data_IF_484020350849
#
_entry.id   IF_484020350849
#
_cell.length_a   1.000
_cell.length_b   1.000
_cell.length_c   1.000
_cell.angle_alpha   90.00
_cell.angle_beta   90.00
_cell.angle_gamma   90.00
#
_symmetry.space_group_name_H-M   'P 1'
#
loop_
_entity.id
_entity.type
_entity.pdbx_description
1 polymer ?
#
# COMPACT_ATOMS: atom_id res chain seq x y z
N UNK A 1 -64.33 19.16 -19.07
CA UNK A 1 -63.36 18.67 -18.13
C UNK A 1 -62.75 17.51 -18.98
N UNK A 2 -61.63 18.01 -19.42
CA UNK A 2 -60.44 17.24 -20.10
C UNK A 2 -59.69 16.66 -19.16
N UNK A 3 -59.58 15.44 -19.43
CA UNK A 3 -58.72 14.47 -18.68
C UNK A 3 -57.31 14.44 -18.89
N UNK A 4 -56.73 15.04 -18.85
CA UNK A 4 -55.35 14.67 -19.08
C UNK A 4 -54.44 13.65 -18.82
N UNK A 5 -54.48 12.31 -19.61
CA UNK A 5 -53.24 11.13 -19.56
C UNK A 5 -51.81 11.46 -19.01
N UNK A 6 -51.24 11.39 -17.51
CA UNK A 6 -50.04 11.34 -17.69
C UNK A 6 -49.20 10.11 -17.94
N UNK A 7 -48.76 10.24 -19.24
CA UNK A 7 -48.11 8.68 -19.57
C UNK A 7 -46.79 8.95 -19.27
N UNK A 8 -46.08 8.40 -17.91
CA UNK A 8 -45.20 7.73 -17.47
C UNK A 8 -43.94 7.39 -18.47
N UNK A 9 -43.20 7.98 -19.38
CA UNK A 9 -42.48 7.68 -20.11
C UNK A 9 -41.29 6.95 -19.02
N UNK A 10 -41.00 5.68 -18.94
CA UNK A 10 -39.82 5.23 -17.92
C UNK A 10 -39.01 5.16 -19.42
N UNK A 11 -37.89 6.38 -19.36
CA UNK A 11 -36.94 6.47 -20.31
C UNK A 11 -36.14 5.06 -19.68
N UNK A 12 -36.19 3.62 -20.58
CA UNK A 12 -34.91 3.35 -20.32
C UNK A 12 -33.52 4.08 -21.06
N UNK A 13 -32.72 3.86 -19.88
CA UNK A 13 -31.19 4.76 -19.68
C UNK A 13 -30.75 3.49 -19.86
N UNK A 14 -30.44 3.03 -21.46
CA UNK A 14 -29.60 1.73 -22.19
C UNK A 14 -28.19 3.48 -23.47
N UNK A 15 -27.76 3.94 -22.11
CA UNK A 15 -26.62 4.27 -22.82
C UNK A 15 -25.76 3.91 -22.87
N UNK A 16 -25.32 3.10 -24.08
CA UNK A 16 -23.91 2.55 -24.55
C UNK A 16 -22.60 3.38 -23.77
N UNK A 17 -22.06 2.39 -22.91
CA UNK A 17 -20.58 3.27 -22.82
C UNK A 17 -19.80 2.70 -24.02
N UNK A 18 -19.92 4.38 -25.25
CA UNK A 18 -19.10 4.45 -26.34
C UNK A 18 -17.71 5.26 -25.34
N UNK A 19 -16.99 5.29 -24.32
CA UNK A 19 -16.46 6.02 -24.19
C UNK A 19 -14.94 5.77 -24.45
N UNK A 20 -13.61 5.65 -25.02
CA UNK A 20 -12.59 5.27 -24.36
C UNK A 20 -11.95 4.66 -23.50
N UNK A 21 -12.20 5.11 -22.39
CA UNK A 21 -11.73 5.16 -20.99
C UNK A 21 -12.77 4.21 -20.03
N UNK A 22 -13.36 3.24 -20.61
CA UNK A 22 -14.13 2.72 -19.72
C UNK A 22 -13.72 1.24 -20.05
N UNK A 23 -13.50 0.62 -18.62
CA UNK A 23 -12.72 -0.49 -18.86
C UNK A 23 -13.86 -1.58 -19.81
N UNK A 24 -13.29 -2.36 -20.60
CA UNK A 24 -13.84 -3.68 -21.47
C UNK A 24 -14.35 -4.52 -20.11
N UNK A 25 -15.90 -5.19 -20.66
CA UNK A 25 -16.62 -5.71 -19.85
C UNK A 25 -16.29 -7.11 -21.01
N UNK A 26 -16.02 -8.11 -19.44
CA UNK A 26 -15.66 -9.58 -19.62
C UNK A 26 -17.00 -10.64 -19.21
N UNK A 27 -18.22 -9.82 -18.56
CA UNK A 27 -19.28 -10.31 -18.50
C UNK A 27 -20.01 -9.69 -18.25
N UNK A 28 -21.79 -9.85 -18.30
CA UNK A 28 -22.51 -9.08 -17.17
C UNK A 28 -23.18 -10.22 -16.04
N UNK A 29 -24.28 -9.90 -15.24
CA UNK A 29 -24.90 -10.93 -14.37
C UNK A 29 -25.90 -9.88 -13.85
N UNK A 30 -27.22 -10.07 -14.84
CA UNK A 30 -28.03 -9.31 -14.18
C UNK A 30 -27.78 -7.81 -14.29
N UNK A 31 -27.80 -7.18 -13.09
CA UNK A 31 -27.33 -5.46 -13.41
C UNK A 31 -25.71 -4.85 -12.96
N UNK A 32 -25.35 -6.26 -12.41
CA UNK A 32 -23.67 -6.40 -12.39
C UNK A 32 -22.78 -6.42 -13.44
N UNK A 33 -21.46 -6.42 -13.56
CA UNK A 33 -20.37 -6.78 -14.81
C UNK A 33 -19.28 -7.01 -13.39
N UNK A 34 -18.45 -7.99 -15.08
CA UNK A 34 -17.19 -8.26 -14.41
C UNK A 34 -15.79 -7.72 -15.62
N UNK A 35 -15.73 -6.63 -15.10
CA UNK A 35 -14.60 -5.82 -15.92
C UNK A 35 -12.91 -6.49 -16.29
N UNK A 36 -12.54 -6.25 -17.39
CA UNK A 36 -11.29 -6.78 -17.66
C UNK A 36 -9.98 -6.03 -16.74
N UNK A 37 -10.44 -4.83 -15.91
CA UNK A 37 -9.39 -4.31 -14.29
C UNK A 37 -9.85 -5.77 -13.43
N UNK A 38 -11.16 -6.32 -12.92
CA UNK A 38 -11.49 -7.18 -12.24
C UNK A 38 -10.69 -8.18 -12.10
N UNK A 39 -10.96 -8.32 -13.51
CA UNK A 39 -9.76 -9.95 -14.19
C UNK A 39 -8.67 -10.09 -13.91
N UNK A 40 -7.90 -8.80 -14.19
CA UNK A 40 -6.36 -8.25 -14.23
C UNK A 40 -6.06 -8.50 -12.38
N UNK A 41 -6.52 -8.01 -12.02
CA UNK A 41 -6.67 -7.82 -10.14
C UNK A 41 -6.19 -8.91 -10.06
N UNK A 42 -7.62 -9.52 -9.83
CA UNK A 42 -7.33 -11.12 -9.74
C UNK A 42 -6.74 -12.16 -10.00
N UNK A 43 -6.27 -12.25 -11.57
CA UNK A 43 -5.39 -12.50 -12.37
C UNK A 43 -3.79 -12.40 -11.67
N UNK A 44 -3.69 -10.98 -12.03
CA UNK A 44 -1.73 -11.14 -11.37
C UNK A 44 -1.99 -11.51 -9.87
N UNK A 45 -2.77 -11.21 -9.50
CA UNK A 45 -2.44 -11.88 -7.66
C UNK A 45 -2.30 -13.36 -7.64
N UNK A 46 -3.21 -14.15 -8.34
CA UNK A 46 -2.95 -15.51 -8.62
C UNK A 46 -1.32 -15.76 -9.25
N UNK A 47 -1.41 -15.25 -10.35
CA UNK A 47 0.15 -15.49 -10.77
C UNK A 47 1.19 -15.48 -9.96
N UNK A 48 0.94 -14.36 -9.09
CA UNK A 48 2.54 -13.44 -8.12
C UNK A 48 2.05 -14.34 -6.97
N UNK A 49 1.15 -14.61 -6.50
CA UNK A 49 1.33 -15.21 -4.86
C UNK A 49 0.42 -16.70 -4.76
N UNK A 50 0.92 -17.56 -6.18
CA UNK A 50 0.63 -18.89 -6.02
C UNK A 50 1.49 -19.56 -7.17
N UNK A 51 1.74 -20.85 -7.20
CA UNK A 51 2.87 -21.58 -7.99
C UNK A 51 1.59 -21.83 -9.33
N UNK A 52 0.33 -21.58 -9.79
CA UNK A 52 -0.09 -21.08 -10.46
C UNK A 52 0.42 -20.14 -12.32
N UNK A 53 -0.03 -20.88 -13.56
CA UNK A 53 1.32 -20.53 -14.14
C UNK A 53 -0.04 -20.20 -15.60
N UNK A 54 0.21 -18.89 -16.27
CA UNK A 54 -0.18 -18.41 -17.29
C UNK A 54 -1.17 -19.59 -18.08
N UNK A 55 -2.14 -19.85 -18.58
CA UNK A 55 -2.61 -21.02 -19.49
C UNK A 55 -4.20 -20.31 -20.01
N UNK A 56 -4.63 -20.51 -21.16
CA UNK A 56 -5.88 -20.29 -21.14
C UNK A 56 -6.92 -21.04 -20.19
N UNK A 57 -6.88 -22.09 -19.91
CA UNK A 57 -7.63 -22.53 -18.30
C UNK A 57 -7.85 -22.06 -17.14
N UNK A 58 -6.39 -21.65 -16.95
CA UNK A 58 -6.86 -20.77 -15.84
C UNK A 58 -7.25 -19.34 -15.79
N UNK A 59 -7.28 -18.88 -17.01
CA UNK A 59 -7.65 -17.60 -17.50
C UNK A 59 -9.00 -17.77 -17.42
N UNK A 60 -10.14 -18.65 -18.02
CA UNK A 60 -10.89 -18.92 -17.90
C UNK A 60 -12.20 -18.77 -16.66
N UNK A 61 -10.70 -19.87 -15.94
CA UNK A 61 -11.65 -20.39 -14.71
C UNK A 61 -10.89 -19.48 -13.44
N UNK A 62 -10.89 -18.69 -13.59
CA UNK A 62 -10.42 -17.08 -13.17
C UNK A 62 -11.64 -16.52 -12.92
N UNK A 63 -12.28 -16.06 -14.70
CA UNK A 63 -13.10 -15.54 -15.40
C UNK A 63 -14.55 -15.98 -14.23
N UNK A 64 -14.81 -17.81 -14.44
CA UNK A 64 -15.96 -18.17 -14.29
C UNK A 64 -15.87 -17.73 -12.26
N UNK A 65 -14.65 -17.88 -11.68
CA UNK A 65 -14.72 -17.36 -10.15
C UNK A 65 -15.42 -16.37 -10.26
N UNK A 66 -15.17 -15.25 -11.04
CA UNK A 66 -15.74 -13.97 -10.79
C UNK A 66 -16.90 -13.22 -10.84
N UNK A 67 -17.59 -14.36 -11.96
CA UNK A 67 -19.10 -14.61 -12.62
C UNK A 67 -19.59 -15.28 -11.08
N UNK A 68 -19.57 -16.46 -10.23
CA UNK A 68 -20.00 -16.97 -9.36
C UNK A 68 -20.15 -15.76 -8.41
N UNK A 69 -18.70 -15.77 -8.06
CA UNK A 69 -18.55 -14.35 -6.72
C UNK A 69 -20.18 -13.28 -6.69
N UNK A 70 -20.01 -12.93 -8.12
CA UNK A 70 -21.28 -12.17 -8.61
C UNK A 70 -22.65 -12.48 -8.18
N UNK A 71 -22.84 -13.68 -9.32
CA UNK A 71 -23.46 -14.33 -8.74
C UNK A 71 -24.37 -14.19 -7.16
N UNK A 72 -23.49 -15.47 -6.36
CA UNK A 72 -23.56 -15.32 -4.99
C UNK A 72 -23.63 -13.76 -4.17
N UNK A 73 -23.11 -13.01 -4.72
CA UNK A 73 -23.53 -11.58 -4.15
C UNK A 73 -24.73 -11.13 -4.24
N UNK A 74 -25.24 -10.96 -5.35
CA UNK A 74 -26.70 -10.82 -5.90
C UNK A 74 -27.62 -11.84 -4.86
N UNK A 75 -27.48 -12.87 -5.05
CA UNK A 75 -28.65 -13.88 -4.77
C UNK A 75 -28.58 -13.38 -3.00
N UNK A 76 -27.49 -13.38 -2.15
CA UNK A 76 -27.51 -12.48 -0.88
C UNK A 76 -28.37 -11.34 -0.41
N UNK A 77 -27.86 -10.26 -2.07
CA UNK A 77 -28.49 -9.28 -1.58
C UNK A 77 -30.32 -9.24 -1.53
N UNK A 78 -30.99 -10.16 -2.72
CA UNK A 78 -32.21 -10.61 -2.56
C UNK A 78 -32.84 -11.03 -1.76
N UNK A 79 -32.27 -12.02 -0.58
CA UNK A 79 -32.20 -11.91 0.37
C UNK A 79 -32.00 -10.89 1.50
N UNK A 80 -31.48 -10.41 1.35
CA UNK A 80 -31.08 -9.50 2.49
C UNK A 80 -30.02 -9.80 3.17
N UNK A 81 -29.26 -10.71 2.99
CA UNK A 81 -28.44 -10.97 3.96
C UNK A 81 -26.88 -9.85 4.31
N UNK A 82 -26.66 -9.92 5.49
CA UNK A 82 -25.68 -8.82 5.73
C UNK A 82 -24.46 -9.92 6.22
N UNK A 83 -23.30 -8.23 5.67
CA UNK A 83 -21.77 -8.86 6.21
C UNK A 83 -21.98 -9.32 7.84
N UNK A 84 -21.18 -10.37 8.48
CA UNK A 84 -20.70 -10.34 9.87
C UNK A 84 -20.00 -9.41 9.94
N UNK A 85 -19.37 -9.54 11.29
CA UNK A 85 -18.41 -8.65 11.91
C UNK A 85 -17.35 -8.51 11.07
N UNK A 86 -16.96 -9.60 10.41
CA UNK A 86 -15.36 -10.29 9.87
C UNK A 86 -15.15 -9.17 8.24
N UNK A 87 -16.24 -9.49 7.44
CA UNK A 87 -16.57 -9.15 6.71
C UNK A 87 -16.29 -7.50 6.26
N UNK A 88 -17.90 -6.77 7.28
CA UNK A 88 -17.67 -5.44 7.79
C UNK A 88 -16.42 -4.83 8.07
N UNK A 89 -15.35 -5.48 8.94
CA UNK A 89 -14.15 -5.16 9.07
C UNK A 89 -13.23 -5.04 7.58
N UNK A 90 -13.08 -6.10 6.87
CA UNK A 90 -12.50 -6.44 5.46
C UNK A 90 -12.99 -5.61 4.97
N UNK A 91 -14.17 -5.53 4.48
CA UNK A 91 -14.75 -3.90 3.62
C UNK A 91 -13.59 -2.79 3.80
N UNK A 92 -13.84 -2.78 5.33
CA UNK A 92 -13.47 -1.35 5.99
C UNK A 92 -12.05 -0.77 5.33
N UNK A 93 -11.66 -2.07 5.87
CA UNK A 93 -10.12 -1.98 5.19
C UNK A 93 -9.65 -2.08 4.10
N UNK A 94 -10.15 -2.82 3.12
CA UNK A 94 -10.41 -2.33 1.74
C UNK A 94 -10.29 -1.47 1.19
N UNK A 95 -12.05 -0.56 1.79
CA UNK A 95 -12.27 1.07 1.38
C UNK A 95 -10.86 1.49 1.89
N UNK A 96 -10.34 2.08 3.17
CA UNK A 96 -9.03 2.28 3.18
C UNK A 96 -7.68 2.47 2.31
N UNK A 97 -7.65 0.80 2.04
CA UNK A 97 -7.20 0.74 1.30
C UNK A 97 -6.91 1.73 -0.22
N UNK A 98 -7.73 1.09 -0.35
CA UNK A 98 -8.24 1.67 -2.02
C UNK A 98 -8.26 2.93 -2.40
N UNK A 99 -8.63 4.00 -0.90
CA UNK A 99 -8.57 5.30 -0.56
C UNK A 99 -6.74 5.86 -1.18
N UNK A 100 -6.50 5.08 -0.12
CA UNK A 100 -4.76 5.55 0.02
C UNK A 100 -4.25 4.97 -0.97
N UNK A 101 -4.45 4.17 -2.12
CA UNK A 101 -3.62 3.89 -3.26
C UNK A 101 -4.00 4.74 -4.23
N UNK A 102 -5.69 5.11 -4.52
CA UNK A 102 -5.90 6.04 -5.09
C UNK A 102 -4.94 7.92 -5.09
N UNK A 103 -5.40 8.10 -3.40
CA UNK A 103 -4.35 9.04 -3.39
C UNK A 103 -2.97 9.06 -4.15
N UNK A 104 -1.96 7.92 -3.98
CA UNK A 104 -0.85 7.83 -4.16
C UNK A 104 -0.74 7.77 -5.72
N UNK A 105 -1.43 7.09 -6.47
CA UNK A 105 -1.61 7.03 -7.97
C UNK A 105 -1.56 8.87 -8.15
N UNK A 106 -2.76 9.79 -7.70
CA UNK A 106 -3.10 11.12 -8.21
C UNK A 106 -1.66 11.74 -7.81
N UNK A 107 -0.81 12.01 -6.50
CA UNK A 107 0.12 12.35 -6.12
C UNK A 107 1.64 11.85 -7.13
N UNK A 108 1.49 10.81 -7.25
CA UNK A 108 2.85 10.09 -8.17
C UNK A 108 2.56 10.38 -9.44
N UNK A 109 1.18 10.73 -10.50
CA UNK A 109 0.68 11.03 -11.90
C UNK A 109 2.31 10.44 -12.94
N UNK A 110 2.35 9.09 -12.64
CA UNK A 110 3.68 8.48 -13.65
C UNK A 110 3.56 8.54 -14.94
N UNK A 111 2.19 8.71 -15.68
CA UNK A 111 1.87 9.47 -17.09
C UNK A 111 2.82 10.73 -17.34
N UNK A 112 2.88 11.32 -16.41
CA UNK A 112 3.63 12.92 -16.56
C UNK A 112 5.15 12.67 -16.24
N UNK A 113 5.48 11.63 -15.67
CA UNK A 113 7.06 11.39 -15.34
C UNK A 113 7.33 11.00 -16.92
N UNK A 114 8.45 12.11 -16.92
CA UNK A 114 9.30 11.88 -18.75
C UNK A 114 10.55 11.56 -17.87
N UNK A 115 11.51 10.80 -18.24
CA UNK A 115 13.05 10.52 -17.59
C UNK A 115 13.83 11.19 -19.02
N UNK A 116 14.15 12.26 -18.59
CA UNK A 116 15.23 12.64 -19.52
C UNK A 116 16.60 11.53 -20.02
N UNK A 117 16.83 11.60 -21.15
CA UNK A 117 18.06 10.93 -21.38
C UNK A 117 19.56 11.35 -20.54
N UNK A 118 19.68 12.39 -20.39
CA UNK A 118 20.51 12.89 -19.56
C UNK A 118 20.32 12.70 -18.60
N UNK A 119 19.60 12.59 -17.64
CA UNK A 119 19.24 12.19 -16.33
C UNK A 119 19.26 10.51 -16.24
N UNK A 120 19.51 9.90 -17.02
CA UNK A 120 19.29 8.41 -16.66
C UNK A 120 21.00 8.30 -17.21
N UNK A 121 21.56 8.86 -17.86
CA UNK A 121 23.08 9.06 -17.87
C UNK A 121 23.72 9.01 -16.56
N UNK A 122 23.25 10.21 -15.96
CA UNK A 122 24.08 10.51 -15.00
C UNK A 122 23.74 9.58 -13.85
N UNK A 123 22.53 8.56 -13.85
CA UNK A 123 22.52 7.85 -12.55
C UNK A 123 23.00 6.35 -13.19
N UNK A 124 23.39 6.33 -14.23
CA UNK A 124 24.44 5.13 -15.26
C UNK A 124 25.61 5.40 -14.44
N UNK A 125 26.20 6.57 -14.67
CA UNK A 125 27.41 6.70 -14.06
C UNK A 125 27.47 6.68 -12.60
N UNK A 126 26.44 6.84 -11.45
CA UNK A 126 26.17 6.18 -10.85
C UNK A 126 25.73 5.12 -10.31
N UNK A 127 25.43 4.59 -10.68
CA UNK A 127 25.56 2.91 -10.69
C UNK A 127 26.86 2.07 -11.03
N UNK A 128 27.57 2.80 -11.55
CA UNK A 128 29.03 2.24 -11.79
C UNK A 128 30.01 3.42 -10.57
N UNK A 129 29.57 3.52 -9.85
CA UNK A 129 30.51 4.34 -8.91
C UNK A 129 29.58 3.76 -7.19
N UNK A 130 30.98 3.79 -7.09
CA UNK A 130 30.42 3.44 -5.09
C UNK A 130 31.37 4.90 -4.63
N UNK A 131 30.38 5.04 -3.10
CA UNK A 131 30.94 6.16 -2.59
C UNK A 131 31.44 5.62 -1.04
N UNK A 132 32.70 6.47 -0.61
CA UNK A 132 32.62 6.17 0.87
C UNK A 132 31.88 7.47 1.48
N UNK A 133 31.19 6.69 2.59
CA UNK A 133 30.18 7.47 3.38
C UNK A 133 30.75 8.27 4.74
N UNK A 134 30.51 9.13 5.24
CA UNK A 134 30.10 9.38 6.76
C UNK A 134 28.97 9.94 6.64
N UNK A 135 27.75 9.44 8.08
CA UNK A 135 26.70 10.48 8.66
C UNK A 135 26.25 10.79 9.87
N UNK A 136 25.82 11.95 10.22
CA UNK A 136 24.89 12.15 11.68
C UNK A 136 23.40 11.96 11.27
N UNK A 137 22.85 11.42 12.30
CA UNK A 137 21.51 11.29 11.83
C UNK A 137 20.88 11.75 13.47
N UNK A 138 19.43 12.50 13.73
CA UNK A 138 18.98 12.97 14.54
C UNK A 138 17.60 13.09 13.66
N UNK A 139 16.59 12.68 14.68
CA UNK A 139 15.33 13.28 13.98
C UNK A 139 14.65 14.95 13.72
N UNK A 140 15.38 15.13 15.07
CA UNK A 140 14.95 16.47 14.88
C UNK A 140 15.84 17.46 13.94
N UNK A 141 15.65 18.15 13.32
CA UNK A 141 16.18 18.80 12.13
C UNK A 141 17.06 19.94 13.24
N UNK A 142 16.56 20.59 13.94
CA UNK A 142 17.29 22.07 14.47
C UNK A 142 18.88 21.74 15.32
N UNK A 143 18.54 20.35 15.96
CA UNK A 143 20.17 19.79 16.37
C UNK A 143 20.82 19.66 15.21
N UNK A 144 20.38 19.33 13.89
CA UNK A 144 21.42 19.14 12.82
C UNK A 144 21.70 20.37 12.38
N UNK A 145 21.14 21.46 12.22
CA UNK A 145 21.33 22.87 12.23
C UNK A 145 22.17 23.56 12.60
N UNK A 146 21.99 23.55 14.21
CA UNK A 146 22.92 24.13 15.00
C UNK A 146 24.05 23.50 15.24
N UNK A 147 24.55 22.33 14.47
CA UNK A 147 25.82 21.76 14.64
C UNK A 147 26.76 21.84 13.22
N UNK A 148 25.75 21.58 12.16
CA UNK A 148 26.16 22.00 10.56
C UNK A 148 27.31 23.09 10.48
N UNK A 149 27.07 24.02 10.87
CA UNK A 149 27.90 25.59 11.03
C UNK A 149 29.03 25.05 11.71
N UNK A 150 29.28 24.27 13.24
CA UNK A 150 30.67 24.06 13.65
C UNK A 150 31.63 22.99 12.75
N UNK A 151 30.66 22.01 12.25
CA UNK A 151 31.28 20.82 11.41
C UNK A 151 32.09 21.59 10.09
N UNK A 152 31.18 22.37 9.34
CA UNK A 152 31.69 23.21 7.99
C UNK A 152 32.88 23.84 8.59
N UNK A 153 33.25 24.45 9.40
CA UNK A 153 34.15 25.20 9.59
C UNK A 153 35.44 24.22 10.56
N UNK A 154 35.18 23.10 11.12
CA UNK A 154 36.34 22.33 11.26
C UNK A 154 35.36 20.66 11.20
N UNK A 155 36.09 20.08 10.20
CA UNK A 155 35.71 18.51 9.99
C UNK A 155 36.20 18.13 10.81
N UNK A 156 37.06 17.68 11.51
CA UNK A 156 37.64 16.88 12.81
C UNK A 156 36.31 17.06 13.90
N UNK A 157 35.34 18.04 13.87
CA UNK A 157 34.31 17.94 14.89
C UNK A 157 33.29 17.01 14.11
N UNK A 158 33.37 16.42 12.98
CA UNK A 158 32.15 15.64 12.74
C UNK A 158 32.39 13.91 13.29
N UNK A 159 33.61 13.36 13.64
CA UNK A 159 33.60 12.07 14.49
C UNK A 159 33.27 12.89 15.73
N UNK A 160 33.29 13.72 16.00
CA UNK A 160 32.65 14.27 17.62
C UNK A 160 31.90 13.94 18.10
N UNK A 161 30.89 14.76 16.73
CA UNK A 161 28.70 14.74 16.97
C UNK A 161 28.68 13.52 16.89
N UNK A 162 29.12 12.34 15.68
CA UNK A 162 28.56 11.29 15.42
C UNK A 162 28.77 10.35 16.26
N UNK A 163 29.88 10.34 17.72
CA UNK A 163 30.00 9.41 18.79
C UNK A 163 29.04 10.24 19.43
N UNK A 164 29.12 11.29 20.24
CA UNK A 164 27.91 12.17 20.64
C UNK A 164 26.25 11.57 20.64
N UNK A 165 26.19 11.68 19.00
CA UNK A 165 24.61 11.25 18.70
C UNK A 165 24.13 9.76 18.34
N UNK A 166 24.83 8.82 18.36
CA UNK A 166 24.73 7.42 18.16
C UNK A 166 25.00 6.79 18.98
N UNK A 167 23.84 5.97 19.09
CA UNK A 167 23.62 4.93 20.10
C UNK A 167 23.88 4.04 19.92
N UNK A 168 24.11 3.43 19.02
CA UNK A 168 24.16 2.22 17.78
C UNK A 168 26.24 2.12 17.99
N UNK A 169 26.70 1.42 18.37
CA UNK A 169 28.14 0.73 19.26
C UNK A 169 28.96 0.84 18.01
N UNK A 170 28.08 0.27 16.45
CA UNK A 170 29.19 0.49 15.57
C UNK A 170 29.10 1.74 14.63
N UNK A 171 28.39 2.73 14.85
CA UNK A 171 28.20 3.54 13.97
C UNK A 171 28.95 5.06 15.03
N UNK A 172 28.77 4.32 16.16
CA UNK A 172 29.16 5.47 17.03
C UNK A 172 30.90 5.61 17.07
N UNK A 173 31.60 4.02 16.88
CA UNK A 173 32.83 3.86 17.04
C UNK A 173 33.74 4.30 15.55
N UNK A 174 32.69 3.97 14.77
CA UNK A 174 33.82 4.76 13.19
C UNK A 174 33.40 6.22 12.85
N UNK A 175 32.41 6.78 14.28
CA UNK A 175 32.20 8.33 13.82
C UNK A 175 31.54 8.23 13.00
N UNK A 176 30.31 7.44 12.42
CA UNK A 176 29.04 7.62 11.78
C UNK A 176 29.19 6.99 9.93
N UNK A 177 30.46 6.19 9.83
CA UNK A 177 31.08 6.05 9.10
C UNK A 177 30.18 4.89 7.91
N UNK A 178 29.97 4.67 7.00
CA UNK A 178 28.65 3.57 6.39
C UNK A 178 29.60 3.21 5.85
N UNK A 179 31.23 3.07 5.23
CA UNK A 179 31.94 2.37 4.28
C UNK A 179 31.90 2.29 2.62
N UNK A 180 31.77 1.92 1.98
CA UNK A 180 31.72 1.48 0.55
C UNK A 180 29.86 1.73 0.25
N UNK A 181 29.92 2.64 -0.35
CA UNK A 181 28.19 2.21 -0.37
C UNK A 181 27.87 2.50 -2.26
N UNK A 182 27.29 1.12 -3.04
CA UNK A 182 27.31 1.74 -4.21
C UNK A 182 25.48 2.11 -4.42
N UNK A 183 25.25 2.36 -5.47
CA UNK A 183 24.08 2.91 -6.11
C UNK A 183 23.15 1.72 -5.59
N UNK A 184 21.44 2.57 -5.32
CA UNK A 184 20.71 2.03 -4.96
C UNK A 184 20.76 1.00 -3.65
N UNK A 185 21.37 1.49 -2.49
CA UNK A 185 21.53 1.15 -1.11
C UNK A 185 20.97 2.35 -0.32
N UNK A 186 20.97 3.29 -0.44
CA UNK A 186 20.37 4.48 0.15
C UNK A 186 18.97 5.02 -0.15
N UNK A 187 18.25 5.62 1.07
CA UNK A 187 17.21 6.49 1.33
C UNK A 187 17.40 7.21 -0.41
N UNK A 188 15.94 7.17 -1.05
CA UNK A 188 16.22 8.11 -2.19
C UNK A 188 17.10 9.59 -2.37
N UNK A 189 16.44 10.02 -1.23
CA UNK A 189 16.52 11.78 -1.23
C UNK A 189 18.29 11.76 -0.76
N UNK A 190 18.85 10.83 0.18
CA UNK A 190 19.71 10.82 1.08
C UNK A 190 20.71 10.38 -0.01
N UNK A 191 20.54 9.10 -1.10
CA UNK A 191 21.40 8.72 -2.20
C UNK A 191 21.73 9.95 -2.95
N UNK A 192 20.68 10.66 -3.62
CA UNK A 192 20.88 11.81 -4.75
C UNK A 192 22.02 13.06 -3.86
N UNK A 193 21.37 13.16 -2.76
CA UNK A 193 22.67 14.14 -2.01
C UNK A 193 23.95 13.45 -2.35
N UNK A 194 24.10 12.40 -1.68
CA UNK A 194 25.43 11.81 -1.43
C UNK A 194 26.40 11.46 -2.89
N UNK A 195 25.48 11.02 -4.07
CA UNK A 195 26.37 11.21 -5.50
C UNK A 195 26.50 12.05 -5.86
N UNK A 196 25.82 13.40 -6.04
CA UNK A 196 26.32 14.97 -6.61
C UNK A 196 26.74 15.36 -6.01
N UNK A 197 27.21 14.90 -4.47
CA UNK A 197 28.04 16.31 -3.56
C UNK A 197 29.63 15.81 -4.09
N UNK A 198 30.72 16.64 -4.03
CA UNK A 198 31.75 16.54 -3.89
C UNK A 198 32.44 15.80 -3.12
N UNK A 199 33.60 15.14 -3.58
CA UNK A 199 34.78 14.43 -2.34
C UNK A 199 35.08 15.56 -1.04
N UNK A 200 35.08 15.24 -0.17
CA UNK A 200 35.46 16.17 1.00
C UNK A 200 34.34 17.32 1.02
N UNK A 201 33.53 17.47 0.80
CA UNK A 201 31.69 18.30 1.23
C UNK A 201 30.88 17.73 1.78
N UNK A 202 30.42 18.23 2.51
CA UNK A 202 28.92 18.25 4.11
C UNK A 202 28.10 18.82 3.04
N UNK A 203 26.90 18.07 3.78
CA UNK A 203 25.65 18.42 3.19
C UNK A 203 24.92 17.76 4.21
N UNK A 204 23.78 18.72 4.14
CA UNK A 204 22.51 18.49 4.51
C UNK A 204 22.55 19.70 5.69
N UNK A 205 21.57 19.64 6.72
CA UNK A 205 20.45 18.66 7.14
C UNK A 205 19.46 18.47 6.01
N UNK A 206 19.98 16.82 5.17
CA UNK A 206 19.20 16.04 4.25
C UNK A 206 17.42 15.68 4.74
N UNK A 207 16.62 15.37 4.18
CA UNK A 207 15.44 14.71 4.99
C UNK A 207 15.41 13.04 4.45
N UNK A 208 15.17 12.01 5.49
CA UNK A 208 14.92 10.92 5.21
C UNK A 208 13.53 10.42 5.89
N UNK A 209 13.03 9.18 5.08
CA UNK A 209 12.16 8.53 5.62
C UNK A 209 12.32 8.50 7.17
N UNK A 210 13.41 8.76 8.16
CA UNK A 210 13.97 8.22 9.46
C UNK A 210 13.84 9.42 9.83
N UNK A 211 14.10 10.39 9.51
CA UNK A 211 15.10 11.90 10.23
C UNK A 211 15.88 12.73 9.18
N UNK A 212 16.05 12.89 9.74
CA UNK A 212 17.46 13.78 9.01
C UNK A 212 18.60 13.91 9.01
N UNK A 213 19.65 14.17 8.09
CA UNK A 213 21.07 13.74 8.29
C UNK A 213 22.03 14.67 7.88
N UNK A 214 23.16 14.68 8.49
CA UNK A 214 24.10 15.35 7.96
C UNK A 214 25.20 14.49 6.99
N UNK A 215 25.73 14.44 5.93
CA UNK A 215 26.60 14.05 4.74
C UNK A 215 28.10 14.29 4.91
N UNK A 216 29.23 13.71 5.19
CA UNK A 216 30.29 13.80 4.38
C UNK A 216 30.36 12.45 3.63
N UNK A 217 31.19 12.75 2.79
CA UNK A 217 31.68 12.11 1.47
C UNK A 217 33.44 12.01 1.53
N UNK A 218 33.82 11.06 1.89
CA UNK A 218 35.08 10.71 2.20
C UNK A 218 35.90 10.67 0.82
N UNK A 219 35.09 9.49 -0.19
CA UNK A 219 36.06 9.27 -1.27
C UNK A 219 34.85 8.51 -2.27
N UNK A 220 35.48 8.73 -3.87
CA UNK A 220 34.66 8.23 -4.56
C UNK A 220 35.57 6.64 -5.19
N UNK A 221 35.08 5.63 -6.18
CA UNK A 221 35.53 4.88 -6.54
C UNK A 221 34.87 4.41 -7.72
N UNK A 222 35.10 4.82 -8.99
CA UNK A 222 34.28 4.79 -10.47
C UNK A 222 35.05 3.33 -10.90
N UNK A 223 34.33 2.92 -11.94
CA UNK A 223 34.26 1.68 -12.89
C UNK A 223 35.12 2.27 -13.93
N UNK A 224 36.20 2.31 -13.95
CA UNK A 224 37.59 2.94 -14.95
C UNK A 224 36.51 2.81 -16.94
N UNK A 225 36.29 1.54 -17.27
CA UNK A 225 35.36 1.25 -18.49
C UNK A 225 33.94 1.62 -17.99
N UNK A 226 33.17 1.86 -18.66
CA UNK A 226 32.06 1.54 -19.37
C UNK A 226 31.36 2.22 -20.83
N UNK A 227 31.01 0.98 -21.55
CA UNK A 227 31.04 1.65 -23.00
C UNK A 227 29.42 2.35 -23.00
N UNK A 228 28.71 2.71 -24.42
CA UNK A 228 27.69 3.13 -24.61
C UNK A 228 26.98 1.61 -24.83
N UNK A 229 27.01 0.93 -25.36
CA UNK A 229 26.54 -0.45 -25.17
C UNK A 229 25.98 -1.03 -23.61
N UNK A 230 26.93 -0.86 -22.85
CA UNK A 230 26.18 -1.26 -21.67
C UNK A 230 25.47 -0.30 -21.00
N UNK A 231 25.31 1.16 -21.14
CA UNK A 231 24.23 2.09 -21.19
C UNK A 231 23.00 2.06 -21.49
N UNK A 232 23.13 1.35 -23.37
CA UNK A 232 21.97 1.49 -23.95
C UNK A 232 21.19 -0.20 -23.48
N UNK A 233 22.28 -1.29 -23.00
CA UNK A 233 21.31 -2.68 -22.46
C UNK A 233 20.65 -2.00 -20.77
N UNK A 234 21.11 -1.54 -20.15
CA UNK A 234 20.73 -1.12 -19.11
C UNK A 234 19.48 0.16 -18.72
N UNK A 235 19.49 0.63 -20.09
CA UNK A 235 18.39 2.13 -19.73
C UNK A 235 17.24 1.77 -19.70
N UNK A 236 16.59 0.57 -20.09
CA UNK A 236 15.26 0.92 -19.81
C UNK A 236 15.02 0.40 -18.15
N UNK A 237 15.57 -0.71 -17.62
CA UNK A 237 15.91 -0.99 -16.18
C UNK A 237 16.18 0.23 -15.53
N UNK A 238 17.40 0.87 -15.33
CA UNK A 238 17.63 2.18 -14.74
C UNK A 238 16.73 3.30 -15.14
N UNK A 239 15.86 3.59 -16.09
CA UNK A 239 14.72 4.44 -16.64
C UNK A 239 13.31 3.79 -15.33
N UNK A 240 13.48 2.44 -15.81
CA UNK A 240 12.32 2.33 -14.44
C UNK A 240 12.61 2.97 -12.90
N UNK A 241 13.96 2.60 -12.80
CA UNK A 241 14.70 2.66 -10.96
C UNK A 241 14.20 3.98 -11.14
N UNK A 242 14.85 5.13 -11.93
CA UNK A 242 14.83 6.28 -11.77
C UNK A 242 13.48 6.87 -11.37
N UNK A 243 12.20 6.24 -11.88
CA UNK A 243 11.28 6.84 -11.64
C UNK A 243 10.41 5.74 -10.88
N UNK A 244 10.90 4.97 -9.97
CA UNK A 244 10.18 4.38 -8.75
C UNK A 244 11.03 5.49 -7.95
N UNK A 245 12.05 5.71 -8.04
CA UNK A 245 12.76 6.62 -6.72
C UNK A 245 12.22 8.17 -6.77
N UNK A 246 12.03 8.91 -7.72
CA UNK A 246 11.42 9.75 -7.66
C UNK A 246 9.90 9.60 -7.35
N UNK A 247 8.91 8.87 -7.98
CA UNK A 247 7.91 8.62 -7.29
C UNK A 247 7.54 8.21 -5.64
N UNK A 248 8.95 7.79 -4.96
CA UNK A 248 9.32 7.27 -3.84
C UNK A 248 9.29 8.62 -3.20
N UNK A 249 10.04 9.77 -3.61
CA UNK A 249 10.37 11.07 -2.75
C UNK A 249 8.94 12.18 -2.88
N UNK A 250 8.47 12.12 -4.59
CA UNK A 250 7.45 12.74 -4.57
C UNK A 250 6.39 12.27 -2.68
N UNK A 251 6.36 11.09 -2.70
CA UNK A 251 5.25 9.91 -1.54
C UNK A 251 5.68 10.78 -0.56
N UNK A 252 6.58 10.93 -0.31
CA UNK A 252 7.35 10.99 0.88
C UNK A 252 7.36 12.59 1.16
N UNK A 253 7.42 13.17 0.27
CA UNK A 253 7.47 15.00 0.63
C UNK A 253 6.08 15.11 1.02
N UNK A 254 5.05 14.55 0.05
CA UNK A 254 3.34 14.67 0.22
C UNK A 254 3.32 14.23 1.89
N UNK A 255 3.61 12.86 2.18
CA UNK A 255 3.53 12.20 3.79
C UNK A 255 4.05 13.66 4.19
N UNK A 256 5.21 13.64 4.70
CA UNK A 256 5.46 14.69 5.36
C UNK A 256 5.27 16.23 5.42
N UNK A 257 4.72 16.65 4.29
CA UNK A 257 4.15 18.00 4.32
C UNK A 257 2.44 17.50 5.21
N UNK A 258 2.28 16.47 5.04
CA UNK A 258 0.50 16.33 6.22
C UNK A 258 0.92 15.93 7.48
N UNK A 259 2.36 15.56 8.21
CA UNK A 259 2.69 15.04 8.92
C UNK A 259 3.14 15.80 9.83
N UNK A 260 3.91 16.87 9.40
CA UNK A 260 4.77 18.04 10.01
C UNK A 260 3.88 19.26 10.07
N UNK A 261 2.76 19.37 9.62
CA UNK A 261 1.68 20.30 9.91
C UNK A 261 0.87 19.92 10.78
N UNK A 262 0.83 20.72 12.34
CA UNK A 262 0.01 20.55 13.14
C UNK A 262 -0.83 19.15 13.76
N UNK A 263 0.37 18.23 13.59
CA UNK A 263 0.24 17.08 14.14
C UNK A 263 0.74 16.61 15.82
N UNK A 264 0.01 16.74 16.75
CA UNK A 264 0.14 17.02 18.15
C UNK A 264 -0.12 15.26 19.15
N UNK A 265 1.10 14.91 19.23
CA UNK A 265 1.10 13.59 20.42
C UNK A 265 0.91 13.32 21.53
N UNK A 266 0.42 13.01 21.71
CA UNK A 266 0.25 12.42 23.71
C UNK A 266 1.20 11.34 23.62
N UNK A 267 2.61 11.95 23.67
CA UNK A 267 4.05 11.09 24.33
C UNK A 267 3.80 10.18 25.08
N UNK A 268 3.44 10.17 26.54
CA UNK A 268 3.15 9.32 27.58
C UNK A 268 2.18 8.79 26.41
N UNK A 269 1.07 8.95 26.95
CA UNK A 269 -0.15 8.06 26.81
C UNK A 269 0.23 6.74 25.50
N UNK A 270 1.17 7.52 24.54
CA UNK A 270 1.68 6.28 23.14
C UNK A 270 2.47 5.42 24.07
N UNK A 271 3.79 5.89 24.76
CA UNK A 271 4.49 5.19 25.39
C UNK A 271 3.92 3.66 26.04
N UNK A 272 2.71 4.67 26.98
CA UNK A 272 2.30 3.56 27.86
C UNK A 272 1.22 2.60 27.30
N UNK A 273 0.66 2.90 26.55
CA UNK A 273 -0.36 2.10 25.26
C UNK A 273 0.34 1.12 24.75
N UNK A 274 1.34 1.65 24.43
CA UNK A 274 2.33 0.52 23.36
C UNK A 274 3.11 -0.71 23.95
N UNK A 275 3.50 -0.18 25.75
CA UNK A 275 4.01 -1.18 26.74
C UNK A 275 2.78 -2.17 26.52
N UNK A 276 2.26 -1.73 27.09
CA UNK A 276 0.38 -2.50 27.48
C UNK A 276 0.58 -3.01 26.52
N UNK A 277 0.38 -2.97 25.01
CA UNK A 277 -0.13 -3.83 24.12
C UNK A 277 1.39 -4.79 24.03
N UNK A 278 2.77 -4.19 24.30
CA UNK A 278 3.37 -5.35 23.96
C UNK A 278 3.88 -6.28 24.86
N UNK A 279 3.46 -6.00 26.23
CA UNK A 279 3.71 -6.79 27.58
C UNK A 279 2.67 -7.83 27.20
N UNK A 280 1.37 -8.10 27.03
CA UNK A 280 0.20 -8.49 26.63
C UNK A 280 0.54 -9.59 25.26
N UNK A 281 1.09 -9.25 24.33
CA UNK A 281 1.41 -9.75 23.15
C UNK A 281 2.85 -11.25 23.02
N UNK A 282 3.61 -10.15 24.39
CA UNK A 282 4.86 -11.33 24.69
C UNK A 282 4.38 -12.51 25.71
N UNK A 283 3.58 -12.57 26.89
CA UNK A 283 3.28 -12.91 27.62
C UNK A 283 2.08 -13.78 26.95
N UNK A 284 1.84 -13.91 26.05
CA UNK A 284 0.78 -15.01 24.89
C UNK A 284 1.45 -15.33 23.83
N UNK A 285 2.89 -14.92 23.80
CA UNK A 285 4.58 -15.70 23.11
C UNK A 285 5.04 -16.60 23.77
N UNK A 286 5.37 -16.11 24.86
CA UNK A 286 5.90 -17.31 26.18
C UNK A 286 5.34 -18.47 26.20
N UNK A 287 3.97 -18.34 26.28
CA UNK A 287 2.95 -19.56 26.55
C UNK A 287 2.86 -20.24 25.45
N UNK A 288 2.61 -20.10 24.29
CA UNK A 288 2.69 -20.67 23.16
C UNK A 288 3.92 -20.82 22.24
N UNK A 289 4.65 -22.00 22.22
CA UNK A 289 5.98 -22.12 21.87
C UNK A 289 6.23 -22.03 20.32
N UNK A 290 4.63 -21.38 19.33
CA UNK A 290 5.18 -21.09 17.67
C UNK A 290 4.13 -19.63 17.65
N UNK A 291 4.76 -18.54 17.28
CA UNK A 291 3.86 -17.51 16.55
C UNK A 291 2.83 -18.05 15.13
N UNK A 292 1.78 -18.71 15.82
CA UNK A 292 1.23 -19.29 14.43
C UNK A 292 0.32 -18.24 14.54
N UNK A 293 -0.35 -18.60 12.72
CA UNK A 293 -1.66 -17.38 12.28
C UNK A 293 -2.73 -17.40 13.29
N UNK A 294 -3.02 -18.51 14.53
CA UNK A 294 -3.74 -18.15 15.17
C UNK A 294 -3.90 -17.56 16.26
N UNK A 295 -2.41 -17.01 16.16
CA UNK A 295 -2.46 -15.24 17.09
C UNK A 295 -2.81 -14.74 16.18
N UNK A 296 -3.54 -14.43 15.81
CA UNK A 296 -4.26 -12.87 14.66
C UNK A 296 -5.94 -13.34 15.52
N UNK A 297 -5.86 -14.33 15.72
CA UNK A 297 -7.56 -14.03 16.82
C UNK A 297 -7.42 -14.11 18.26
N UNK A 298 -6.72 -14.11 18.82
CA UNK A 298 -6.25 -13.47 19.97
C UNK A 298 -5.35 -12.36 20.24
N UNK A 299 -4.87 -11.45 19.16
CA UNK A 299 -4.72 -10.07 19.29
C UNK A 299 -6.24 -9.68 18.87
N UNK A 300 -7.25 -10.04 18.66
CA UNK A 300 -8.55 -9.54 18.44
C UNK A 300 -9.22 -9.83 19.77
N UNK A 301 -9.58 -10.85 20.86
CA UNK A 301 -9.66 -11.01 22.26
C UNK A 301 -9.30 -10.14 23.18
N UNK A 302 -7.39 -9.73 22.89
CA UNK A 302 -7.29 -8.42 23.55
C UNK A 302 -7.56 -6.95 23.60
N UNK A 303 -8.22 -7.25 22.36
CA UNK A 303 -8.37 -5.89 22.26
C UNK A 303 -10.36 -5.23 23.08
N UNK A 304 -10.67 -6.46 23.76
CA UNK A 304 -11.51 -6.73 24.44
C UNK A 304 -11.32 -5.99 25.77
N UNK A 305 -10.36 -5.64 26.87
CA UNK A 305 -9.53 -5.48 27.61
C UNK A 305 -8.83 -4.06 27.07
N UNK A 306 -8.80 -3.51 26.29
CA UNK A 306 -8.36 -2.32 25.85
C UNK A 306 -9.57 -1.31 25.31
N UNK A 307 -10.42 -1.67 25.04
CA UNK A 307 -11.67 -1.06 24.52
C UNK A 307 -12.18 -0.36 25.57
N UNK A 308 -12.27 -0.68 27.19
CA UNK A 308 -12.57 0.16 28.13
C UNK A 308 -12.02 1.73 28.10
N UNK A 309 -10.92 2.31 27.67
CA UNK A 309 -10.21 2.99 27.21
C UNK A 309 -9.76 3.43 25.52
N UNK A 310 -10.77 2.67 24.85
CA UNK A 310 -10.03 2.54 23.44
C UNK A 310 -11.03 3.93 22.69
N UNK A 311 -11.27 4.77 23.05
CA UNK A 311 -11.66 6.48 22.79
C UNK A 311 -10.70 7.37 22.87
N UNK A 312 -9.66 7.19 23.93
CA UNK A 312 -8.82 8.19 24.48
C UNK A 312 -7.59 7.96 22.94
N UNK A 313 -7.81 9.94 22.78
CA UNK A 313 -6.78 10.24 21.55
C UNK A 313 -5.04 10.17 21.90
N UNK A 314 -4.51 9.53 20.95
CA UNK A 314 -3.08 9.26 20.92
C UNK A 314 -2.40 10.88 20.31
N UNK A 315 -3.39 10.99 19.46
CA UNK A 315 -2.34 12.18 18.48
C UNK A 315 -3.78 12.96 18.34
N UNK A 316 -3.83 14.28 17.78
CA UNK A 316 -4.67 15.37 16.87
C UNK A 316 -4.03 15.55 15.85
N UNK A 317 -4.75 16.27 14.82
CA UNK A 317 -4.01 17.12 13.34
C UNK A 317 -5.46 17.93 13.34
N UNK A 318 -5.03 18.61 12.45
CA UNK A 318 -5.91 19.55 11.40
C UNK A 318 -7.11 18.62 11.22
N UNK A 319 -7.31 17.26 10.48
CA UNK A 319 -8.63 17.01 10.27
C UNK A 319 -9.00 16.17 10.64
N UNK A 320 -8.98 15.83 12.47
CA UNK A 320 -9.15 14.89 12.91
C UNK A 320 -8.00 14.31 14.04
N UNK A 321 -8.59 13.20 14.32
CA UNK A 321 -7.83 12.36 15.69
C UNK A 321 -7.43 10.97 15.59
N UNK A 322 -6.35 10.31 16.22
CA UNK A 322 -6.20 9.02 16.32
C UNK A 322 -5.97 8.42 17.81
N UNK A 323 -7.12 8.06 17.80
CA UNK A 323 -7.56 6.82 18.87
C UNK A 323 -6.45 5.69 19.21
N UNK A 324 -7.05 5.43 20.42
CA UNK A 324 -6.40 3.59 20.89
C UNK A 324 -7.37 3.11 20.21
N UNK A 325 -8.71 3.14 19.70
CA UNK A 325 -9.45 2.24 19.00
C UNK A 325 -8.74 2.50 17.31
N UNK A 326 -8.43 3.25 17.01
CA UNK A 326 -7.78 3.58 15.69
C UNK A 326 -6.22 2.85 15.55
N UNK A 327 -5.42 2.90 16.09
CA UNK A 327 -4.49 1.78 16.61
C UNK A 327 -4.80 0.55 16.64
N UNK A 328 -5.29 -0.09 17.42
CA UNK A 328 -5.64 -1.75 17.20
C UNK A 328 -6.51 -2.29 16.26
N UNK A 329 -7.51 -1.34 15.32
CA UNK A 329 -7.76 -1.30 14.12
C UNK A 329 -6.59 -1.59 13.35
N UNK A 330 -5.77 -0.82 12.82
CA UNK A 330 -4.57 -0.95 12.16
C UNK A 330 -3.84 -1.98 12.44
N UNK A 331 -3.45 -2.36 13.72
CA UNK A 331 -2.64 -3.45 14.53
C UNK A 331 -3.45 -4.78 14.04
N UNK A 332 -4.66 -5.18 14.09
CA UNK A 332 -5.40 -6.33 13.57
C UNK A 332 -4.71 -6.96 12.49
N UNK A 333 -4.26 -5.94 11.27
CA UNK A 333 -4.55 -5.94 9.99
C UNK A 333 -2.73 -6.03 10.10
N UNK A 334 -2.06 -5.88 10.55
CA UNK A 334 -0.39 -5.95 10.65
C UNK A 334 0.00 -7.29 11.19
N UNK A 335 1.27 -7.49 11.11
CA UNK A 335 2.21 -8.74 11.73
C UNK A 335 2.55 -8.81 12.84
N UNK A 336 2.10 -9.55 13.96
CA UNK A 336 2.67 -9.12 15.20
C UNK A 336 3.72 -9.05 15.40
N UNK A 337 4.66 -9.86 14.76
CA UNK A 337 5.92 -9.20 14.34
C UNK A 337 7.01 -8.04 14.22
N UNK A 338 6.26 -7.56 13.04
CA UNK A 338 6.38 -5.98 12.76
C UNK A 338 6.08 -4.76 14.00
N UNK A 339 4.67 -5.41 14.74
CA UNK A 339 4.77 -4.31 15.79
C UNK A 339 5.69 -4.65 16.50
N UNK A 340 5.95 -6.39 17.31
CA UNK A 340 6.98 -6.21 18.17
C UNK A 340 9.00 -5.82 18.54
N UNK A 341 9.05 -6.10 17.00
CA UNK A 341 10.22 -5.17 16.11
C UNK A 341 10.30 -3.73 16.48
N UNK A 342 9.64 -3.20 15.95
CA UNK A 342 9.29 -1.99 16.24
C UNK A 342 8.09 -1.49 16.54
N UNK A 343 7.51 -1.42 17.67
CA UNK A 343 6.31 -0.75 18.49
C UNK A 343 5.90 0.70 18.22
N UNK A 344 6.82 1.84 18.15
CA UNK A 344 6.73 3.25 17.81
C UNK A 344 6.90 3.22 16.10
N UNK A 345 7.75 2.50 15.47
CA UNK A 345 7.27 2.76 13.97
C UNK A 345 5.85 2.30 13.52
N UNK A 346 5.15 0.98 14.35
CA UNK A 346 4.02 0.66 14.19
C UNK A 346 2.81 1.75 13.75
N UNK A 347 2.78 2.57 15.81
CA UNK A 347 2.24 3.55 15.48
C UNK A 347 2.35 4.78 14.87
N UNK A 348 3.31 4.95 14.31
CA UNK A 348 3.55 6.46 12.90
C UNK A 348 3.31 5.63 11.65
N UNK A 349 3.14 4.48 11.64
CA UNK A 349 2.62 4.03 10.16
C UNK A 349 1.17 4.00 10.19
N UNK A 350 0.59 3.32 11.57
CA UNK A 350 -0.92 3.63 11.29
C UNK A 350 -1.79 5.12 11.66
N UNK A 351 -0.65 6.46 12.39
CA UNK A 351 -1.28 7.47 12.53
C UNK A 351 -1.07 7.65 10.99
N UNK A 352 0.28 8.00 10.45
CA UNK A 352 0.52 8.38 8.90
C UNK A 352 -0.93 7.65 8.11
N UNK A 353 -1.38 6.25 7.47
CA UNK A 353 -2.17 5.69 7.59
C UNK A 353 -3.55 6.48 7.46
N UNK A 354 -3.95 6.61 8.60
CA UNK A 354 -5.43 7.42 9.13
C UNK A 354 -5.32 8.97 8.37
N UNK A 355 -4.11 9.48 8.51
CA UNK A 355 -3.93 10.73 8.44
C UNK A 355 -4.15 10.92 6.60
N UNK A 356 -3.85 9.79 5.31
CA UNK A 356 -3.33 9.69 4.48
C UNK A 356 -5.02 8.89 4.18
N UNK A 357 -5.67 8.25 4.49
CA UNK A 357 -7.12 7.98 4.57
C UNK A 357 -8.28 8.73 4.56
N UNK A 358 -8.31 9.96 5.62
CA UNK A 358 -8.60 11.35 5.85
C UNK A 358 -8.21 12.30 4.76
N UNK A 359 -7.37 12.43 4.30
CA UNK A 359 -6.93 13.45 3.27
C UNK A 359 -7.61 12.99 2.16
N UNK A 360 -7.49 11.72 1.38
CA UNK A 360 -8.10 11.00 0.26
C UNK A 360 -9.84 11.02 0.39
N UNK A 361 -10.13 11.20 1.54
CA UNK A 361 -12.00 11.13 1.84
C UNK A 361 -12.00 12.56 1.49
N UNK A 362 -11.36 13.42 2.16
CA UNK A 362 -11.37 14.88 2.03
C UNK A 362 -11.20 15.37 0.68
N UNK A 363 -10.78 14.74 -0.10
CA UNK A 363 -10.41 15.34 -1.62
C UNK A 363 -11.41 14.54 -2.58
N UNK A 364 -12.40 14.28 -1.91
CA UNK A 364 -13.25 13.19 -2.97
C UNK A 364 -13.01 11.66 -3.41
N UNK A 365 -12.03 11.33 -3.52
CA UNK A 365 -11.81 9.89 -3.62
C UNK A 365 -12.27 9.17 -3.23
N UNK A 366 -13.85 8.96 -2.40
CA UNK A 366 -14.40 7.99 -2.12
C UNK A 366 -15.37 8.06 -3.31
N UNK A 367 -15.45 8.92 -4.34
CA UNK A 367 -16.20 8.96 -5.11
C UNK A 367 -15.86 8.54 -6.36
N UNK A 368 -14.61 8.58 -6.54
CA UNK A 368 -14.20 8.03 -7.75
C UNK A 368 -13.88 6.43 -8.05
N UNK A 369 -14.71 6.30 -9.27
CA UNK A 369 -14.93 4.62 -9.83
C UNK A 369 -14.02 3.77 -9.49
N UNK A 370 -12.66 3.55 -9.40
CA UNK A 370 -11.78 2.87 -9.13
C UNK A 370 -11.77 2.27 -7.90
N UNK A 371 -11.76 3.19 -6.58
CA UNK A 371 -12.21 2.82 -5.09
C UNK A 371 -13.47 2.49 -5.08
N UNK A 372 -14.88 2.62 -5.41
CA UNK A 372 -16.06 2.37 -5.55
C UNK A 372 -15.64 0.69 -5.77
N UNK A 373 -15.03 0.72 -7.10
CA UNK A 373 -14.97 -0.69 -7.59
C UNK A 373 -14.41 -1.83 -6.95
N UNK A 374 -13.39 -1.26 -6.38
CA UNK A 374 -12.44 -2.20 -4.98
C UNK A 374 -13.21 -2.38 -3.85
N UNK A 375 -14.20 -1.42 -3.40
CA UNK A 375 -15.44 -2.00 -2.35
C UNK A 375 -16.08 -3.18 -2.38
N UNK A 376 -16.60 -2.44 -3.48
CA UNK A 376 -17.95 -3.43 -4.04
C UNK A 376 -17.13 -4.68 -4.41
N UNK A 377 -16.47 -5.06 -4.85
CA UNK A 377 -15.38 -6.14 -5.25
C UNK A 377 -15.26 -6.71 -4.25
N UNK A 378 -14.88 -5.86 -3.01
CA UNK A 378 -14.84 -6.65 -1.83
C UNK A 378 -15.76 -6.97 -0.70
N UNK A 379 -16.37 -6.21 -0.87
CA UNK A 379 -18.00 -6.57 -0.18
C UNK A 379 -18.59 -7.86 -0.99
N UNK A 380 -18.68 -7.87 -2.29
CA UNK A 380 -19.37 -9.44 -2.98
C UNK A 380 -18.53 -10.90 -2.74
N UNK A 381 -17.32 -10.42 -2.26
CA UNK A 381 -16.28 -11.54 -1.84
C UNK A 381 -16.78 -11.94 -0.14
N UNK A 382 -17.49 -11.18 0.49
CA UNK A 382 -17.77 -11.43 1.91
C UNK A 382 -19.46 -11.92 1.67
N UNK A 383 -20.31 -10.83 0.83
CA UNK A 383 -21.75 -11.49 0.76
C UNK A 383 -21.97 -12.83 0.08
N UNK A 384 -20.80 -12.87 -0.93
CA UNK A 384 -20.67 -14.55 -1.37
C UNK A 384 -20.70 -15.64 -0.58
N UNK A 385 -19.87 -15.24 0.57
CA UNK A 385 -19.70 -16.02 1.01
C UNK A 385 -20.73 -16.58 2.61
N UNK A 386 -21.19 -15.34 3.15
CA UNK A 386 -22.51 -15.19 3.59
C UNK A 386 -23.65 -15.99 2.83
N UNK A 387 -23.51 -16.37 1.32
CA UNK A 387 -24.91 -17.08 0.88
C UNK A 387 -24.81 -18.27 1.20
N UNK A 388 -23.20 -18.39 0.77
CA UNK A 388 -22.82 -20.29 0.89
C UNK A 388 -23.55 -20.74 2.41
N UNK A 389 -22.55 -19.95 3.15
CA UNK A 389 -23.23 -19.88 4.47
C UNK A 389 -24.66 -20.65 5.06
N UNK A 390 -25.33 -19.49 3.91
CA UNK A 390 -27.31 -19.66 4.50
C UNK A 390 -27.00 -20.95 3.81
N UNK A 391 -26.51 -21.42 2.70
CA UNK A 391 -26.87 -22.87 1.91
C UNK A 391 -26.18 -23.91 2.95
N UNK A 392 -25.47 -24.01 3.94
CA UNK A 392 -24.73 -24.87 4.11
C UNK A 392 -25.13 -25.22 5.54
N UNK A 393 -25.39 -27.18 5.68
CA UNK A 393 -26.15 -27.34 6.60
C UNK A 393 -25.63 -26.90 8.12
N UNK A 394 -23.87 -26.71 8.00
CA UNK A 394 -23.24 -26.54 9.33
C UNK A 394 -22.97 -24.88 9.05
N UNK A 395 -23.44 -24.36 10.24
CA UNK A 395 -23.63 -22.48 10.07
C UNK A 395 -21.84 -21.82 10.24
N UNK A 396 -21.42 -22.70 10.36
CA UNK A 396 -19.70 -22.35 10.67
C UNK A 396 -18.75 -22.65 9.51
N UNK A 397 -19.04 -23.34 8.23
CA UNK A 397 -17.94 -24.29 7.32
C UNK A 397 -19.03 -24.34 6.02
N UNK A 398 -18.65 -23.40 5.07
CA UNK A 398 -19.35 -23.67 3.48
C UNK A 398 -18.80 -25.17 3.03
N UNK A 399 -19.09 -26.53 2.91
CA UNK A 399 -18.36 -27.17 2.66
C UNK A 399 -19.70 -27.54 1.50
N UNK A 400 -19.19 -27.22 0.01
CA UNK A 400 -19.95 -27.79 -0.83
C UNK A 400 -18.98 -28.91 -1.78
N UNK A 401 -19.99 -29.70 -2.19
CA UNK A 401 -19.18 -30.64 -3.45
C UNK A 401 -19.46 -29.93 -4.62
N UNK A 402 -18.57 -30.22 -5.97
CA UNK A 402 -18.50 -29.11 -7.06
C UNK A 402 -19.91 -29.43 -7.86
N UNK A 403 -20.66 -30.71 -7.72
CA UNK A 403 -21.73 -31.16 -8.11
C UNK A 403 -23.30 -29.86 -7.32
N UNK A 404 -22.64 -29.36 -6.00
CA UNK A 404 -23.56 -28.98 -5.18
C UNK A 404 -24.06 -27.30 -5.72
N UNK A 405 -22.67 -26.77 -5.87
CA UNK A 405 -22.12 -25.32 -6.60
C UNK A 405 -23.09 -25.46 -7.34
N UNK A 406 -22.31 -26.62 -8.88
CA UNK A 406 -22.72 -26.30 -10.08
C UNK A 406 -24.65 -25.93 -10.24
N UNK A 407 -25.17 -26.79 -9.28
CA UNK A 407 -27.01 -26.97 -9.02
C UNK A 407 -27.29 -25.24 -8.57
N UNK A 408 -26.63 -24.87 -7.50
CA UNK A 408 -26.93 -23.21 -7.01
C UNK A 408 -26.61 -22.42 -8.22
N UNK A 409 -25.57 -22.38 -8.73
CA UNK A 409 -25.00 -21.75 -10.01
C UNK A 409 -25.74 -22.16 -11.21
N UNK A 410 -26.75 -23.02 -11.22
CA UNK A 410 -27.38 -23.18 -12.59
C UNK A 410 -28.92 -22.51 -12.04
N UNK A 411 -29.06 -22.79 -10.94
CA UNK A 411 -30.56 -22.08 -10.81
C UNK A 411 -30.51 -20.56 -10.55
N UNK A 412 -29.22 -19.94 -10.06
CA UNK A 412 -29.27 -18.54 -10.22
C UNK A 412 -29.10 -18.07 -11.51
N UNK A 413 -28.54 -18.92 -12.64
CA UNK A 413 -28.33 -18.57 -13.97
C UNK A 413 -29.94 -18.31 -14.75
N UNK A 414 -31.01 -19.16 -14.41
CA UNK A 414 -32.04 -18.88 -13.98
C UNK A 414 -32.93 -17.53 -14.04
N UNK A 415 -32.45 -16.98 -12.51
CA UNK A 415 -32.79 -16.05 -11.92
C UNK A 415 -32.25 -14.65 -12.60
N UNK A 416 -30.73 -14.68 -12.53
CA UNK A 416 -30.33 -13.77 -13.30
C UNK A 416 -29.44 -14.13 -14.62
N UNK A 417 -29.70 -13.25 -15.41
CA UNK A 417 -29.19 -13.72 -16.80
C UNK A 417 -27.64 -13.27 -17.33
N UNK A 418 -26.59 -13.86 -17.23
CA UNK A 418 -25.42 -14.04 -17.63
C UNK A 418 -24.76 -14.03 -18.96
N UNK A 419 -24.20 -13.42 -19.56
CA UNK A 419 -23.69 -12.88 -21.29
C UNK A 419 -22.04 -13.13 -20.49
N UNK A 420 -21.16 -14.15 -21.43
CA UNK A 420 -19.85 -13.75 -21.03
C UNK A 420 -19.35 -13.31 -22.65
N UNK A 421 -18.58 -12.58 -22.77
CA UNK A 421 -17.75 -11.95 -23.83
C UNK A 421 -16.61 -12.05 -24.20
N UNK A 422 -16.30 -13.71 -24.56
CA UNK A 422 -15.30 -14.45 -24.68
C UNK A 422 -14.11 -13.82 -25.55
N UNK A 423 -14.27 -13.24 -26.87
CA UNK A 423 -13.99 -12.32 -27.51
C UNK A 423 -12.91 -11.01 -26.70
N UNK A 424 -13.85 -10.82 -25.52
CA UNK A 424 -12.63 -9.98 -25.26
C UNK A 424 -11.99 -10.12 -23.84
N UNK A 425 -12.38 -11.57 -23.07
CA UNK A 425 -11.45 -11.87 -22.70
C UNK A 425 -10.01 -12.02 -23.85
N UNK A 426 -10.38 -12.86 -24.85
CA UNK A 426 -8.93 -12.87 -25.58
C UNK A 426 -7.73 -11.84 -26.27
N UNK A 427 -8.98 -10.75 -26.71
CA UNK A 427 -8.19 -9.87 -26.87
C UNK A 427 -7.00 -8.99 -25.48
N UNK A 428 -7.67 -9.18 -24.24
CA UNK A 428 -6.64 -8.99 -23.36
C UNK A 428 -5.20 -9.46 -23.35
N UNK A 429 -5.21 -10.32 -23.81
CA UNK A 429 -3.87 -11.45 -24.00
C UNK A 429 -3.47 -11.10 -25.34
N UNK A 430 -4.25 -10.92 -26.31
CA UNK A 430 -3.62 -10.63 -27.56
C UNK A 430 -2.62 -9.37 -27.75
N UNK A 431 -3.18 -8.20 -26.90
CA UNK A 431 -2.98 -7.02 -27.12
C UNK A 431 -1.47 -6.84 -26.22
N UNK A 432 -0.93 -7.44 -24.75
CA UNK A 432 -0.33 -7.39 -24.40
C UNK A 432 1.12 -8.50 -25.33
N UNK A 433 0.91 -9.60 -25.99
CA UNK A 433 1.43 -10.19 -26.58
C UNK A 433 2.58 -9.13 -27.86
N UNK A 434 1.57 -8.21 -28.67
CA UNK A 434 2.35 -7.29 -29.64
C UNK A 434 3.35 -6.06 -28.41
N UNK A 435 2.99 -5.80 -27.54
CA UNK A 435 4.21 -5.20 -26.70
C UNK A 435 5.31 -5.16 -26.08
N UNK A 436 5.42 -6.46 -26.41
CA UNK A 436 6.86 -7.29 -26.15
C UNK A 436 7.65 -7.73 -27.25
#
# INVERSE_FOLDING_TARGET
MIKIHFILLVSLFFHACENKNEPEILATIGTSCVTAKDFIDLYSNKLINTKIKDSPFERERTLDELIRTRLFAQAARSQNLSLDSVGKSRVLLSKELALREELYDQIIDQKNLVIQDSTARKHFRWKNTEISLKHIFHQEKEVLDTIAPLIKNDLSLFDYYAKKLFKDKVLNNSGGHLGWIPYNTLDPNIEQVAFSMPVDAIMGPVRSSYGWHLLLKLDERKQMIISEEDYQNSKLDLMQLILKKQSQIRANDYVNGLMSNNVSIDDELVISTLQKIRTIVYEKAENNQSINPKTRERLTDFMIDLKLNSGRVLATFQRGSFSINDLLNHLRNSSPKTFLDNPIQAFYFALRDKILTLEAINLGLLDNKQVQRKIHSKEDQYLAREFLLSKSAKKDEAHFSEKEISTIINQLKLEHKVTIYDDNLDRLFQRNAVQN
#
